data_IF_710567828986
#
_entry.id   IF_710567828986
#
_cell.length_a   1.000
_cell.length_b   1.000
_cell.length_c   1.000
_cell.angle_alpha   90.00
_cell.angle_beta   90.00
_cell.angle_gamma   90.00
#
_symmetry.space_group_name_H-M   'P 1'
#
loop_
_entity.id
_entity.type
_entity.pdbx_description
1 polymer ?
#
# COMPACT_ATOMS: atom_id res chain seq x y z
N UNK A 1 -66.28 -112.70 73.23
CA UNK A 1 -67.74 -112.05 73.63
C UNK A 1 -67.85 -110.66 74.83
N UNK A 2 -68.53 -109.62 74.28
CA UNK A 2 -68.35 -108.32 74.71
C UNK A 2 -68.85 -108.44 76.27
N UNK A 3 -67.69 -108.00 77.44
CA UNK A 3 -68.14 -107.51 78.88
C UNK A 3 -69.33 -106.61 79.52
N UNK A 4 -69.21 -105.70 78.69
CA UNK A 4 -70.58 -104.74 78.30
C UNK A 4 -71.93 -105.89 78.39
N UNK A 5 -72.16 -106.53 77.10
CA UNK A 5 -73.06 -107.39 76.90
C UNK A 5 -73.43 -108.37 77.57
N UNK A 6 -72.60 -109.14 78.64
CA UNK A 6 -72.26 -109.67 79.94
C UNK A 6 -73.11 -109.12 81.06
N UNK A 7 -72.62 -107.78 81.09
CA UNK A 7 -73.13 -106.91 82.14
C UNK A 7 -74.67 -106.51 81.97
N UNK A 8 -75.39 -105.67 81.19
CA UNK A 8 -76.43 -105.92 80.18
C UNK A 8 -77.59 -107.41 80.31
N UNK A 9 -76.75 -108.47 80.20
CA UNK A 9 -77.29 -109.43 80.61
C UNK A 9 -77.76 -110.43 81.81
N UNK A 10 -76.95 -109.72 83.13
CA UNK A 10 -76.88 -109.80 84.00
C UNK A 10 -77.77 -108.91 84.92
N UNK A 11 -77.75 -107.52 84.69
CA UNK A 11 -78.71 -106.80 84.46
C UNK A 11 -80.32 -107.00 84.15
N UNK A 12 -80.20 -107.06 83.13
CA UNK A 12 -81.46 -108.24 82.71
C UNK A 12 -82.43 -109.23 83.50
N UNK A 13 -81.24 -110.09 84.34
CA UNK A 13 -81.51 -110.87 85.07
C UNK A 13 -81.87 -110.55 86.32
N UNK A 14 -81.57 -109.48 86.91
CA UNK A 14 -81.93 -108.82 88.02
C UNK A 14 -82.93 -107.91 87.84
N UNK A 15 -83.39 -107.28 86.61
CA UNK A 15 -85.19 -106.70 86.64
C UNK A 15 -85.71 -107.56 86.42
N UNK A 16 -85.95 -108.55 86.00
CA UNK A 16 -86.95 -109.52 85.57
C UNK A 16 -87.15 -110.62 86.27
N UNK A 17 -86.25 -110.75 87.25
CA UNK A 17 -86.89 -111.10 88.44
C UNK A 17 -87.91 -111.45 89.19
N UNK A 18 -88.07 -112.93 89.66
CA UNK A 18 -90.00 -112.63 90.08
C UNK A 18 -89.94 -111.94 92.22
N UNK A 19 -91.01 -111.42 91.57
CA UNK A 19 -90.97 -110.66 92.99
C UNK A 19 -91.34 -111.73 94.55
N UNK A 20 -90.74 -111.79 95.40
CA UNK A 20 -90.96 -112.86 96.30
C UNK A 20 -91.03 -111.95 97.97
N UNK A 21 -91.36 -112.66 98.54
CA UNK A 21 -91.74 -112.16 100.32
C UNK A 21 -90.82 -111.32 100.99
N UNK A 22 -91.67 -109.88 101.26
CA UNK A 22 -90.33 -108.49 102.24
C UNK A 22 -89.56 -108.22 101.04
N UNK A 23 -90.05 -108.21 99.89
CA UNK A 23 -88.98 -107.20 98.86
C UNK A 23 -87.66 -107.56 98.31
N UNK A 24 -87.72 -109.20 98.66
CA UNK A 24 -86.42 -109.96 98.30
C UNK A 24 -87.17 -110.21 96.20
N UNK A 25 -86.23 -110.83 95.52
CA UNK A 25 -86.08 -111.00 94.25
C UNK A 25 -85.96 -112.24 94.02
N UNK A 26 -86.03 -112.89 93.71
CA UNK A 26 -86.28 -115.01 93.15
C UNK A 26 -85.37 -114.76 91.58
N UNK A 27 -83.99 -114.63 91.64
CA UNK A 27 -83.36 -114.61 90.18
C UNK A 27 -82.51 -116.28 90.00
N UNK A 28 -82.64 -116.93 88.92
CA UNK A 28 -82.46 -118.09 88.55
C UNK A 28 -80.53 -118.14 88.77
N UNK A 29 -80.56 -119.19 89.93
CA UNK A 29 -78.72 -118.81 90.72
C UNK A 29 -78.07 -119.38 89.42
N UNK A 30 -78.42 -120.89 88.95
CA UNK A 30 -77.69 -121.10 87.72
C UNK A 30 -77.32 -120.20 86.73
N UNK A 31 -78.63 -119.63 86.12
CA UNK A 31 -78.57 -118.82 85.07
C UNK A 31 -77.45 -117.12 85.22
N UNK A 32 -77.80 -116.74 86.48
CA UNK A 32 -77.37 -115.88 86.55
C UNK A 32 -75.68 -115.98 87.63
N UNK A 33 -75.33 -117.17 88.70
CA UNK A 33 -73.86 -117.47 88.36
C UNK A 33 -73.39 -117.98 87.28
N UNK A 34 -73.61 -118.19 86.31
CA UNK A 34 -73.38 -118.64 84.42
C UNK A 34 -72.87 -117.34 84.21
N UNK A 35 -73.60 -116.43 84.12
CA UNK A 35 -73.58 -115.15 83.52
C UNK A 35 -71.90 -114.21 84.27
N UNK A 36 -71.90 -114.45 85.66
CA UNK A 36 -70.94 -114.17 86.94
C UNK A 36 -69.54 -115.30 86.22
N UNK A 37 -69.83 -116.08 86.27
CA UNK A 37 -68.40 -116.82 85.72
C UNK A 37 -68.16 -116.58 83.95
N UNK A 38 -68.76 -116.17 83.17
CA UNK A 38 -68.54 -115.76 81.73
C UNK A 38 -68.11 -113.99 82.09
N UNK A 39 -68.60 -113.41 83.03
CA UNK A 39 -68.19 -112.40 83.42
C UNK A 39 -66.65 -112.26 83.59
N UNK A 40 -66.26 -113.11 84.83
CA UNK A 40 -65.26 -113.62 85.26
C UNK A 40 -64.42 -113.80 84.13
N UNK A 41 -64.78 -114.66 83.12
CA UNK A 41 -63.68 -115.52 81.81
C UNK A 41 -63.62 -114.09 81.50
N UNK A 42 -64.28 -112.96 80.95
CA UNK A 42 -64.32 -112.18 79.71
C UNK A 42 -63.84 -111.06 80.52
N UNK A 43 -63.68 -110.44 81.41
CA UNK A 43 -63.20 -109.37 82.03
C UNK A 43 -61.56 -109.37 81.87
N UNK A 44 -60.92 -110.20 82.44
CA UNK A 44 -59.29 -110.00 82.35
C UNK A 44 -58.72 -110.21 80.91
N UNK A 45 -59.43 -110.54 80.02
CA UNK A 45 -59.41 -110.77 78.57
C UNK A 45 -59.33 -109.39 77.69
N UNK A 46 -60.84 -108.80 78.39
CA UNK A 46 -60.60 -107.18 77.85
C UNK A 46 -59.97 -106.08 78.55
N UNK A 47 -59.53 -106.33 79.73
CA UNK A 47 -58.57 -105.54 80.52
C UNK A 47 -56.89 -105.50 79.91
N UNK A 48 -57.28 -106.66 79.66
CA UNK A 48 -55.43 -107.51 78.39
C UNK A 48 -55.89 -106.61 77.32
N UNK A 49 -56.69 -106.66 76.84
CA UNK A 49 -56.68 -105.96 75.46
C UNK A 49 -56.40 -104.64 75.14
N UNK A 50 -57.03 -104.10 76.43
CA UNK A 50 -56.98 -102.58 76.75
C UNK A 50 -55.69 -102.27 77.24
N UNK A 51 -55.38 -102.92 78.19
CA UNK A 51 -53.65 -102.34 78.17
C UNK A 51 -52.58 -102.50 77.45
N UNK A 52 -52.97 -103.87 76.10
CA UNK A 52 -52.11 -103.78 74.87
C UNK A 52 -52.50 -102.84 73.63
N UNK A 53 -53.77 -102.37 73.99
CA UNK A 53 -53.98 -100.98 73.11
C UNK A 53 -53.14 -99.32 73.66
N UNK A 54 -53.17 -99.41 75.22
CA UNK A 54 -52.49 -98.33 75.81
C UNK A 54 -51.21 -98.49 75.62
N UNK A 55 -50.64 -99.41 75.81
CA UNK A 55 -49.28 -100.04 75.72
C UNK A 55 -48.84 -99.49 74.06
N UNK A 56 -49.62 -99.66 73.03
CA UNK A 56 -49.37 -99.14 72.03
C UNK A 56 -49.22 -97.99 71.57
N UNK A 57 -50.30 -96.86 72.26
CA UNK A 57 -50.71 -95.64 71.59
C UNK A 57 -49.75 -95.19 72.56
N UNK A 58 -48.89 -95.42 73.47
CA UNK A 58 -48.30 -94.79 74.75
C UNK A 58 -46.60 -94.75 73.38
N UNK A 59 -46.70 -96.32 72.77
CA UNK A 59 -45.21 -96.34 72.27
C UNK A 59 -45.53 -95.84 70.70
N UNK A 60 -46.87 -95.23 70.20
CA UNK A 60 -46.89 -94.59 69.20
C UNK A 60 -46.71 -93.01 69.13
N UNK A 61 -47.14 -92.99 70.53
CA UNK A 61 -46.71 -90.82 70.69
C UNK A 61 -45.18 -90.81 71.20
N UNK A 62 -44.35 -91.68 72.13
CA UNK A 62 -43.00 -91.98 72.36
C UNK A 62 -42.54 -92.21 70.83
N UNK A 63 -42.87 -92.85 69.60
CA UNK A 63 -42.09 -92.61 68.63
C UNK A 63 -41.80 -91.82 67.84
N UNK A 64 -43.38 -90.99 67.66
CA UNK A 64 -43.93 -89.73 66.99
C UNK A 64 -43.40 -88.32 67.82
N UNK A 65 -42.85 -88.47 69.27
CA UNK A 65 -42.02 -87.10 69.82
C UNK A 65 -40.76 -87.66 69.58
N UNK A 66 -39.96 -88.75 69.24
CA UNK A 66 -38.62 -89.22 69.14
C UNK A 66 -38.62 -88.63 67.55
N UNK A 67 -39.21 -89.10 66.52
CA UNK A 67 -39.39 -88.81 65.03
C UNK A 67 -39.37 -87.00 64.87
N UNK A 68 -39.87 -86.27 65.95
CA UNK A 68 -40.21 -84.96 65.70
C UNK A 68 -39.24 -84.04 66.32
N UNK A 69 -38.46 -84.86 67.44
CA UNK A 69 -37.42 -84.35 68.27
C UNK A 69 -36.08 -84.22 67.16
N UNK A 70 -35.95 -85.75 66.45
CA UNK A 70 -35.19 -86.14 65.11
C UNK A 70 -35.06 -84.93 64.29
N UNK A 71 -36.95 -84.58 63.93
CA UNK A 71 -36.47 -83.70 62.69
C UNK A 71 -36.48 -82.21 62.66
N UNK A 72 -36.75 -81.88 63.54
CA UNK A 72 -35.85 -80.45 64.38
C UNK A 72 -34.89 -80.23 64.38
N UNK A 73 -34.28 -81.21 65.22
CA UNK A 73 -32.35 -81.64 65.10
C UNK A 73 -31.83 -81.40 63.86
N UNK A 74 -32.68 -82.00 63.06
CA UNK A 74 -32.13 -82.13 61.65
C UNK A 74 -32.27 -80.49 60.75
N UNK A 75 -33.08 -80.31 61.06
CA UNK A 75 -34.05 -78.73 60.30
C UNK A 75 -33.02 -77.93 60.37
N UNK A 76 -32.84 -77.24 62.23
CA UNK A 76 -31.74 -76.93 62.96
C UNK A 76 -30.69 -76.78 61.58
N UNK A 77 -29.81 -77.98 61.97
CA UNK A 77 -28.55 -78.26 61.62
C UNK A 77 -28.47 -77.62 60.25
N UNK A 78 -29.22 -77.89 59.64
CA UNK A 78 -29.20 -77.74 58.09
C UNK A 78 -29.88 -75.90 57.50
N UNK A 79 -30.65 -75.57 58.89
CA UNK A 79 -31.10 -73.56 59.09
C UNK A 79 -29.41 -73.44 58.54
N UNK A 80 -29.13 -73.75 60.13
CA UNK A 80 -27.21 -73.44 60.51
C UNK A 80 -26.24 -73.20 59.07
N UNK A 81 -26.19 -74.49 58.23
CA UNK A 81 -25.85 -74.94 57.28
C UNK A 81 -25.76 -73.47 56.40
N UNK A 82 -27.01 -73.62 55.95
CA UNK A 82 -27.74 -72.99 54.84
C UNK A 82 -27.31 -71.06 55.33
N UNK A 83 -27.15 -71.00 56.22
CA UNK A 83 -26.91 -69.14 56.96
C UNK A 83 -25.60 -69.38 57.11
N UNK A 84 -24.63 -70.25 57.21
CA UNK A 84 -23.44 -69.99 57.08
C UNK A 84 -22.58 -70.04 55.68
N UNK A 85 -23.43 -70.70 55.17
CA UNK A 85 -22.49 -70.99 53.65
C UNK A 85 -23.23 -69.74 52.70
N UNK A 86 -24.39 -69.00 52.99
CA UNK A 86 -24.76 -67.94 52.67
C UNK A 86 -24.34 -66.77 53.25
N UNK A 87 -23.50 -66.59 54.67
CA UNK A 87 -22.67 -65.72 54.93
C UNK A 87 -21.11 -65.88 54.39
N UNK A 88 -20.78 -66.81 54.06
CA UNK A 88 -19.13 -67.10 53.53
C UNK A 88 -19.42 -66.97 51.99
N UNK A 89 -20.61 -66.96 51.46
CA UNK A 89 -20.69 -66.88 50.42
C UNK A 89 -20.85 -65.10 49.77
N UNK A 90 -21.53 -64.65 50.57
CA UNK A 90 -21.86 -62.58 50.74
C UNK A 90 -20.75 -62.13 51.02
N UNK A 91 -19.30 -62.38 52.45
CA UNK A 91 -18.13 -61.84 52.41
C UNK A 91 -17.39 -62.10 51.31
N UNK A 92 -16.95 -63.30 50.65
CA UNK A 92 -16.67 -63.70 49.59
C UNK A 92 -16.57 -62.91 48.15
N UNK A 93 -18.15 -62.55 47.90
CA UNK A 93 -18.39 -61.60 46.98
C UNK A 93 -18.17 -60.67 47.50
N UNK A 94 -18.31 -59.78 48.62
CA UNK A 94 -18.01 -58.44 48.95
C UNK A 94 -16.44 -57.84 48.81
N UNK A 95 -15.70 -59.62 48.84
CA UNK A 95 -14.45 -59.47 48.75
C UNK A 95 -13.55 -59.44 47.50
N UNK A 96 -14.33 -59.83 46.57
CA UNK A 96 -14.00 -60.25 45.16
C UNK A 96 -14.51 -58.74 44.34
N UNK A 97 -15.19 -58.51 44.71
CA UNK A 97 -16.13 -57.14 44.21
C UNK A 97 -15.55 -55.71 44.62
N UNK A 98 -14.83 -55.49 46.19
CA UNK A 98 -14.18 -54.84 46.23
C UNK A 98 -12.58 -54.93 45.65
N UNK A 99 -12.12 -55.99 45.50
CA UNK A 99 -10.62 -56.34 44.69
C UNK A 99 -10.65 -55.76 43.16
N UNK A 100 -11.94 -56.48 42.66
CA UNK A 100 -12.43 -55.53 41.01
C UNK A 100 -12.31 -54.13 41.05
N UNK A 101 -13.24 -53.31 42.23
CA UNK A 101 -13.58 -52.33 41.90
C UNK A 101 -12.21 -51.44 42.19
N UNK A 102 -11.37 -51.76 43.34
CA UNK A 102 -9.92 -51.59 43.78
C UNK A 102 -8.78 -51.21 42.41
N UNK A 103 -9.24 -52.44 41.79
CA UNK A 103 -8.35 -52.77 40.51
C UNK A 103 -8.73 -51.74 39.35
N UNK A 104 -9.87 -51.80 39.07
CA UNK A 104 -10.51 -50.50 38.21
C UNK A 104 -10.44 -49.33 38.32
N UNK A 105 -10.37 -48.59 39.44
CA UNK A 105 -10.04 -47.54 39.64
C UNK A 105 -8.42 -47.31 39.49
N UNK A 106 -7.16 -48.25 39.79
CA UNK A 106 -5.61 -48.31 39.83
C UNK A 106 -5.55 -48.30 37.78
N UNK A 107 -6.41 -49.21 36.95
CA UNK A 107 -6.32 -48.97 35.82
C UNK A 107 -6.72 -48.08 35.36
N UNK A 108 -7.90 -46.92 35.33
CA UNK A 108 -8.29 -45.79 35.43
C UNK A 108 -7.27 -44.54 35.54
N UNK A 109 -6.89 -44.82 36.67
CA UNK A 109 -5.80 -43.33 37.48
C UNK A 109 -4.75 -43.54 36.14
N UNK A 110 -4.28 -44.76 36.41
CA UNK A 110 -2.86 -45.13 35.02
C UNK A 110 -3.31 -45.00 34.28
N UNK A 111 -4.49 -44.81 33.23
CA UNK A 111 -4.39 -44.39 32.05
C UNK A 111 -4.91 -42.79 31.83
N UNK A 112 -5.58 -42.16 32.90
CA UNK A 112 -5.80 -40.65 32.74
C UNK A 112 -4.62 -40.53 33.52
N UNK A 113 -3.49 -40.69 33.75
CA UNK A 113 -1.69 -40.25 33.96
C UNK A 113 -1.17 -40.61 32.79
N UNK A 114 -1.14 -41.45 31.83
CA UNK A 114 -0.67 -41.24 30.60
C UNK A 114 -1.19 -40.48 29.76
N UNK A 115 -2.45 -40.39 29.60
CA UNK A 115 -3.22 -39.39 28.43
C UNK A 115 -3.13 -38.08 29.04
N UNK A 116 -2.89 -37.95 30.00
CA UNK A 116 -2.36 -36.38 30.65
C UNK A 116 -0.83 -36.17 30.46
N UNK A 117 0.11 -37.36 30.44
CA UNK A 117 1.42 -37.03 30.00
C UNK A 117 1.47 -37.35 28.30
N UNK A 118 0.90 -37.73 27.63
CA UNK A 118 1.01 -37.46 26.38
C UNK A 118 0.59 -36.27 25.51
N UNK A 119 -0.66 -36.00 25.95
CA UNK A 119 -1.46 -34.67 25.76
C UNK A 119 -0.30 -33.23 26.51
N UNK A 120 0.59 -33.14 26.96
CA UNK A 120 1.49 -32.65 27.84
C UNK A 120 2.49 -32.27 26.67
N UNK A 121 3.43 -33.42 26.66
CA UNK A 121 4.52 -34.14 25.54
C UNK A 121 4.15 -33.02 24.18
N UNK A 122 2.68 -34.23 23.32
CA UNK A 122 2.55 -33.23 22.66
C UNK A 122 2.17 -31.23 22.21
N UNK A 123 1.52 -31.38 23.14
CA UNK A 123 1.25 -29.43 23.60
C UNK A 123 2.71 -28.94 23.75
N UNK A 124 3.67 -29.56 24.18
CA UNK A 124 5.10 -28.68 24.53
C UNK A 124 6.08 -29.27 23.35
N UNK A 125 5.43 -30.19 22.15
CA UNK A 125 6.26 -29.98 21.08
C UNK A 125 5.82 -29.33 20.13
N UNK A 126 4.32 -29.17 19.93
CA UNK A 126 3.52 -28.02 19.38
C UNK A 126 3.93 -26.51 18.97
N UNK A 127 4.19 -26.61 21.08
CA UNK A 127 4.88 -24.78 21.23
C UNK A 127 6.40 -25.02 20.46
N UNK A 128 7.16 -26.07 20.71
CA UNK A 128 8.01 -25.59 20.61
C UNK A 128 8.93 -25.37 18.69
N UNK A 129 7.72 -26.31 17.98
CA UNK A 129 7.68 -26.02 16.31
C UNK A 129 7.33 -25.15 16.13
N UNK A 130 6.00 -24.65 16.81
CA UNK A 130 5.34 -23.36 16.57
C UNK A 130 6.09 -21.93 16.77
N UNK A 131 7.10 -22.16 17.91
CA UNK A 131 8.12 -21.04 18.03
C UNK A 131 9.46 -20.94 16.62
N UNK A 132 9.77 -22.16 16.59
CA UNK A 132 10.83 -22.49 16.06
C UNK A 132 10.68 -22.18 13.94
N UNK A 133 9.00 -22.29 13.73
CA UNK A 133 8.25 -22.15 12.68
C UNK A 133 8.48 -20.58 13.12
N UNK A 134 7.98 -19.71 13.94
CA UNK A 134 7.86 -18.01 13.76
C UNK A 134 9.40 -17.47 14.04
N UNK A 135 10.05 -17.99 14.72
CA UNK A 135 11.60 -17.81 14.52
C UNK A 135 12.56 -17.57 12.77
N UNK A 136 12.26 -18.41 12.40
CA UNK A 136 12.57 -18.81 10.47
C UNK A 136 12.26 -17.77 10.42
N UNK A 137 10.55 -17.26 10.38
CA UNK A 137 9.92 -16.54 9.16
C UNK A 137 9.97 -15.37 9.31
N UNK A 138 10.54 -14.83 11.04
CA UNK A 138 10.52 -13.76 10.83
C UNK A 138 12.30 -13.05 10.27
N UNK A 139 13.04 -14.57 10.94
CA UNK A 139 14.97 -13.98 10.40
C UNK A 139 14.48 -13.86 8.20
N UNK A 140 13.91 -14.67 8.01
CA UNK A 140 13.67 -14.64 6.02
C UNK A 140 13.13 -13.47 5.64
N UNK A 141 11.86 -13.15 6.88
CA UNK A 141 11.32 -11.72 6.34
C UNK A 141 12.35 -10.70 6.60
N UNK A 142 13.32 -11.07 7.66
CA UNK A 142 14.55 -9.02 7.93
C UNK A 142 15.53 -9.57 6.83
N UNK A 143 16.10 -10.84 6.61
CA UNK A 143 16.90 -11.26 5.86
C UNK A 143 16.55 -10.46 4.32
N UNK A 144 15.52 -10.94 4.29
CA UNK A 144 14.42 -10.59 2.79
C UNK A 144 14.21 -8.47 2.64
N UNK A 145 14.09 -8.27 3.60
CA UNK A 145 14.15 -6.97 3.88
C UNK A 145 15.59 -5.98 3.51
N UNK A 146 16.32 -6.36 4.58
CA UNK A 146 17.45 -6.17 4.56
C UNK A 146 18.29 -5.88 3.22
N UNK A 147 18.31 -7.16 2.49
CA UNK A 147 18.46 -6.93 1.18
C UNK A 147 17.83 -6.24 0.14
N UNK A 148 16.34 -6.03 0.71
CA UNK A 148 15.92 -5.28 -0.50
C UNK A 148 15.98 -3.65 -0.46
N UNK A 149 16.46 -2.89 0.54
CA UNK A 149 17.19 -1.96 1.07
C UNK A 149 18.39 -1.83 0.08
N UNK A 150 18.96 -2.85 0.66
CA UNK A 150 20.60 -2.82 0.21
C UNK A 150 20.42 -2.92 -1.18
N UNK A 151 19.53 -3.66 -2.14
CA UNK A 151 19.41 -3.46 -3.60
C UNK A 151 19.02 -2.18 -3.84
N UNK A 152 17.86 -1.41 -3.37
CA UNK A 152 17.36 -0.40 -3.60
C UNK A 152 18.59 0.83 -3.67
N UNK A 153 19.29 0.72 -2.43
CA UNK A 153 20.48 1.74 -2.57
C UNK A 153 21.38 1.51 -3.62
N UNK A 154 21.78 0.55 -4.22
CA UNK A 154 22.79 0.35 -4.97
C UNK A 154 22.33 1.07 -6.32
N UNK A 155 20.97 0.36 -6.04
CA UNK A 155 20.15 1.44 -7.57
C UNK A 155 20.50 2.47 -7.68
N UNK A 156 19.77 3.60 -6.18
CA UNK A 156 20.06 5.09 -6.17
C UNK A 156 21.17 5.24 -6.81
N UNK A 157 22.70 4.71 -6.09
CA UNK A 157 23.75 5.19 -6.10
C UNK A 157 24.22 5.25 -7.49
N UNK A 158 23.95 4.17 -8.20
CA UNK A 158 23.82 4.12 -9.49
C UNK A 158 22.90 5.19 -10.75
N UNK A 159 21.93 5.32 -10.36
CA UNK A 159 21.45 6.50 -10.69
C UNK A 159 21.65 7.72 -10.73
N UNK A 160 21.71 8.73 -9.31
CA UNK A 160 22.41 9.56 -9.03
C UNK A 160 24.35 9.59 -9.55
N UNK A 161 24.99 8.57 -9.81
CA UNK A 161 25.92 8.58 -10.46
C UNK A 161 25.82 9.07 -12.49
N UNK A 162 25.12 8.47 -12.72
CA UNK A 162 24.36 8.12 -14.34
C UNK A 162 23.52 9.71 -14.50
N UNK A 163 23.09 10.12 -13.51
CA UNK A 163 22.53 11.88 -13.81
C UNK A 163 23.68 12.67 -13.17
N UNK A 164 25.03 12.44 -12.53
CA UNK A 164 25.53 13.16 -12.07
C UNK A 164 26.59 13.45 -13.53
N UNK A 165 27.10 12.17 -14.45
CA UNK A 165 27.78 12.34 -15.28
C UNK A 165 27.45 13.20 -16.42
N UNK A 166 25.92 12.72 -16.49
CA UNK A 166 25.24 13.42 -17.74
C UNK A 166 25.19 15.05 -17.21
N UNK A 167 24.33 15.47 -16.76
CA UNK A 167 24.95 16.65 -15.76
C UNK A 167 25.96 17.65 -16.53
N UNK A 168 27.43 17.25 -16.02
CA UNK A 168 28.73 17.35 -15.88
C UNK A 168 29.10 17.45 -17.73
N UNK A 169 28.69 16.58 -18.53
CA UNK A 169 28.45 16.40 -19.63
C UNK A 169 27.66 17.39 -20.59
N UNK A 170 26.47 17.39 -19.87
CA UNK A 170 25.89 18.37 -20.56
C UNK A 170 25.87 19.78 -20.26
N UNK A 171 27.28 20.11 -19.22
CA UNK A 171 27.30 21.46 -18.75
C UNK A 171 28.68 21.95 -19.52
N UNK A 172 29.16 21.03 -19.95
CA UNK A 172 30.35 20.52 -20.47
C UNK A 172 30.45 20.77 -22.01
N UNK A 173 29.12 20.46 -22.69
CA UNK A 173 28.92 20.53 -24.24
C UNK A 173 27.93 22.28 -24.67
N UNK A 174 27.52 22.22 -23.30
CA UNK A 174 26.92 23.69 -23.29
C UNK A 174 27.89 24.60 -23.23
N UNK A 175 29.03 24.96 -22.61
CA UNK A 175 29.76 25.54 -22.31
C UNK A 175 30.66 25.63 -23.86
N UNK A 176 31.14 24.37 -24.59
CA UNK A 176 31.70 24.60 -25.39
C UNK A 176 31.05 25.06 -26.63
N UNK A 177 29.26 24.90 -26.72
CA UNK A 177 28.76 25.78 -27.83
C UNK A 177 28.36 27.25 -27.11
N UNK A 178 28.50 27.55 -25.95
CA UNK A 178 28.51 29.06 -25.94
C UNK A 178 29.75 29.81 -25.86
N UNK A 179 30.76 29.16 -26.12
CA UNK A 179 32.06 29.79 -26.54
C UNK A 179 32.34 29.81 -28.28
N UNK A 180 32.14 28.74 -28.98
CA UNK A 180 32.11 28.69 -30.41
C UNK A 180 31.52 30.03 -30.70
N UNK A 181 29.97 30.27 -29.90
CA UNK A 181 28.75 31.24 -30.68
C UNK A 181 29.59 32.48 -30.37
N UNK A 182 30.35 32.60 -29.32
CA UNK A 182 31.21 33.60 -28.96
C UNK A 182 32.57 33.94 -30.16
N UNK A 183 33.32 33.05 -30.21
CA UNK A 183 34.34 33.39 -31.51
C UNK A 183 33.84 33.21 -32.65
N UNK A 184 32.64 32.97 -32.96
CA UNK A 184 31.70 33.05 -34.24
C UNK A 184 31.13 34.30 -34.28
N UNK A 185 30.79 35.08 -33.51
CA UNK A 185 30.17 36.55 -33.17
C UNK A 185 31.43 37.36 -33.29
N UNK A 186 32.49 36.90 -32.58
CA UNK A 186 33.69 38.17 -32.46
C UNK A 186 34.09 38.14 -34.01
N UNK A 187 34.09 36.75 -34.83
CA UNK A 187 35.06 37.04 -35.94
C UNK A 187 33.86 37.89 -36.99
N UNK A 188 32.68 37.41 -36.80
CA UNK A 188 31.71 38.23 -37.51
C UNK A 188 31.70 40.12 -37.36
N UNK A 189 31.47 40.55 -36.26
CA UNK A 189 32.22 41.59 -35.33
C UNK A 189 33.32 42.25 -36.11
N UNK A 190 34.73 41.48 -36.75
CA UNK A 190 35.58 41.85 -37.21
C UNK A 190 35.82 42.03 -38.68
N UNK A 191 34.67 41.11 -39.10
CA UNK A 191 34.63 41.12 -40.35
C UNK A 191 34.01 42.41 -40.55
N UNK A 192 32.86 42.54 -39.91
CA UNK A 192 32.08 44.07 -40.01
C UNK A 192 32.51 45.75 -39.97
N UNK A 193 33.89 45.22 -38.90
CA UNK A 193 34.80 46.17 -38.40
C UNK A 193 35.66 46.59 -39.95
N UNK A 194 36.15 45.52 -40.01
CA UNK A 194 36.75 45.43 -41.73
C UNK A 194 36.11 46.11 -42.84
N UNK A 195 34.89 45.48 -43.08
CA UNK A 195 34.84 46.31 -44.05
C UNK A 195 33.99 47.43 -44.20
N UNK A 196 33.73 47.93 -42.96
CA UNK A 196 33.32 49.56 -42.60
C UNK A 196 34.73 50.29 -42.70
N UNK A 197 35.82 50.08 -42.49
CA UNK A 197 36.80 50.63 -42.32
C UNK A 197 37.37 50.51 -43.80
N UNK A 198 37.29 49.54 -44.44
CA UNK A 198 37.69 49.71 -46.14
C UNK A 198 36.44 50.84 -46.55
N UNK A 199 34.80 50.64 -46.55
CA UNK A 199 34.09 51.80 -46.75
C UNK A 199 34.22 53.24 -46.44
N UNK A 200 34.89 53.11 -45.47
CA UNK A 200 35.36 54.56 -44.71
C UNK A 200 36.63 55.03 -45.77
N UNK A 201 37.64 54.15 -45.66
CA UNK A 201 38.61 54.47 -46.68
C UNK A 201 38.68 55.02 -48.19
N UNK A 202 37.38 53.88 -48.09
CA UNK A 202 36.94 54.49 -50.22
C UNK A 202 36.20 55.98 -49.73
N UNK A 203 35.59 56.20 -49.31
CA UNK A 203 34.92 57.36 -49.01
C UNK A 203 35.71 58.72 -48.62
N UNK A 204 36.91 58.56 -47.93
CA UNK A 204 37.82 59.20 -47.68
C UNK A 204 38.60 59.81 -48.84
N UNK A 205 38.88 58.88 -49.60
CA UNK A 205 39.63 58.79 -51.41
C UNK A 205 38.76 59.47 -51.80
N UNK A 206 37.63 58.79 -52.42
CA UNK A 206 36.49 59.47 -53.21
C UNK A 206 36.13 61.27 -52.97
N UNK A 207 36.30 61.25 -51.58
CA UNK A 207 36.33 63.16 -51.09
C UNK A 207 37.64 63.81 -51.45
N UNK A 208 38.75 62.87 -51.20
CA UNK A 208 39.75 63.74 -51.87
C UNK A 208 39.87 63.44 -53.24
N UNK A 209 39.35 62.87 -54.19
CA UNK A 209 39.72 63.37 -55.22
C UNK A 209 38.19 64.78 -55.64
N UNK A 210 37.33 64.16 -54.89
CA UNK A 210 36.23 65.73 -55.01
C UNK A 210 36.60 67.17 -54.85
N UNK A 211 37.66 66.99 -53.67
CA UNK A 211 38.49 67.87 -53.55
C UNK A 211 39.33 68.53 -54.49
N UNK A 212 40.36 67.67 -54.90
CA UNK A 212 41.28 67.87 -55.40
C UNK A 212 40.43 68.35 -57.51
N UNK A 213 40.03 67.66 -57.07
CA UNK A 213 38.36 68.09 -58.99
C UNK A 213 38.36 69.43 -58.56
N UNK A 214 38.21 69.72 -57.53
CA UNK A 214 37.18 71.29 -57.09
C UNK A 214 38.64 72.32 -57.15
N UNK A 215 39.85 72.06 -56.43
CA UNK A 215 40.75 73.15 -56.37
C UNK A 215 41.12 73.25 -58.11
N UNK A 216 41.90 72.00 -58.96
CA UNK A 216 41.94 72.17 -60.07
C UNK A 216 40.98 72.61 -60.75
N UNK A 217 39.23 72.79 -60.76
CA UNK A 217 38.99 73.52 -61.44
C UNK A 217 38.35 75.10 -61.27
N UNK A 218 38.86 75.62 -59.69
CA UNK A 218 39.13 76.79 -59.48
C UNK A 218 40.32 77.25 -59.88
N UNK A 219 41.67 76.47 -60.14
CA UNK A 219 42.78 77.11 -60.32
C UNK A 219 42.59 76.85 -62.00
N UNK A 220 42.04 76.23 -62.95
CA UNK A 220 41.31 76.20 -64.07
C UNK A 220 40.65 77.27 -64.50
N UNK A 221 39.65 78.14 -63.70
CA UNK A 221 38.99 79.13 -63.94
C UNK A 221 40.12 80.21 -63.64
N UNK A 222 40.81 80.40 -62.23
CA UNK A 222 41.75 81.13 -62.16
C UNK A 222 42.94 81.60 -63.09
N UNK A 223 43.08 80.23 -63.90
CA UNK A 223 43.83 80.67 -65.23
C UNK A 223 43.28 81.31 -65.90
N UNK A 224 42.01 80.58 -66.25
CA UNK A 224 41.32 81.43 -67.84
C UNK A 224 40.83 82.90 -67.62
N UNK A 225 40.68 83.24 -66.22
CA UNK A 225 40.49 84.78 -65.86
C UNK A 225 42.00 85.30 -66.42
N UNK A 226 42.70 85.05 -65.89
CA UNK A 226 44.41 85.06 -66.43
C UNK A 226 44.58 85.70 -67.92
N UNK A 227 44.41 84.28 -68.46
CA UNK A 227 44.50 84.10 -69.85
C UNK A 227 43.79 85.59 -70.82
N UNK A 228 42.52 85.00 -70.09
CA UNK A 228 41.45 86.34 -71.00
C UNK A 228 41.69 87.31 -70.63
N UNK A 229 42.47 88.28 -69.30
CA UNK A 229 42.96 89.44 -68.78
C UNK A 229 44.32 89.74 -69.89
N UNK A 230 45.32 88.62 -70.02
CA UNK A 230 46.02 88.97 -71.10
C UNK A 230 45.82 88.80 -72.06
N UNK A 231 44.68 88.43 -73.15
CA UNK A 231 43.59 88.10 -74.32
C UNK A 231 43.31 89.64 -74.80
N UNK A 232 42.97 90.09 -73.33
CA UNK A 232 42.58 92.17 -73.17
C UNK A 232 43.45 92.94 -73.26
N UNK A 233 44.85 92.46 -72.55
CA UNK A 233 45.76 93.43 -72.82
C UNK A 233 46.54 93.21 -74.13
N UNK A 234 46.89 92.13 -74.71
CA UNK A 234 46.93 91.96 -75.99
C UNK A 234 46.14 93.11 -77.07
N UNK A 235 45.01 92.42 -77.12
CA UNK A 235 43.31 93.28 -77.53
C UNK A 235 44.03 94.77 -77.44
N UNK A 236 44.15 95.35 -76.43
CA UNK A 236 44.21 96.50 -76.31
C UNK A 236 45.57 97.33 -76.68
N UNK A 237 47.00 96.30 -76.54
CA UNK A 237 47.90 96.68 -77.14
C UNK A 237 47.85 96.65 -78.57
N UNK A 238 47.43 95.46 -79.61
CA UNK A 238 46.70 95.80 -80.57
C UNK A 238 46.33 96.93 -81.21
N UNK A 239 45.28 97.04 -80.55
CA UNK A 239 44.41 98.54 -80.70
C UNK A 239 45.51 99.68 -80.90
N UNK A 240 46.09 99.53 -79.85
CA UNK A 240 47.20 100.76 -80.01
C UNK A 240 48.12 101.25 -80.81
N UNK A 241 48.98 99.39 -81.80
CA UNK A 241 49.51 99.44 -82.47
C UNK A 241 48.80 100.11 -83.65
N UNK A 242 47.21 99.60 -83.94
CA UNK A 242 46.83 99.35 -85.09
C UNK A 242 46.21 101.15 -84.89
N UNK A 243 45.75 101.98 -83.53
CA UNK A 243 45.73 103.49 -83.65
C UNK A 243 47.35 104.34 -84.29
N UNK A 244 48.33 103.81 -83.48
CA UNK A 244 49.51 104.33 -83.89
C UNK A 244 50.00 104.03 -85.56
N UNK A 245 49.74 103.25 -86.23
CA UNK A 245 50.39 102.77 -87.67
C UNK A 245 49.51 104.14 -88.33
N UNK A 246 47.89 103.75 -87.84
CA UNK A 246 47.12 105.01 -88.27
C UNK A 246 47.00 106.55 -88.01
N UNK A 247 48.22 107.02 -86.90
CA UNK A 247 48.33 107.86 -86.48
C UNK A 247 49.69 108.60 -87.30
N UNK A 248 50.82 107.45 -87.92
CA UNK A 248 51.53 107.79 -88.79
C UNK A 248 51.16 107.61 -90.26
N UNK A 249 49.97 107.07 -90.86
CA UNK A 249 49.13 107.33 -92.22
C UNK A 249 48.49 108.52 -91.57
N UNK A 250 47.66 109.16 -90.82
CA UNK A 250 47.34 110.17 -90.38
C UNK A 250 48.66 111.66 -90.36
N UNK A 251 49.86 111.39 -90.14
CA UNK A 251 50.75 112.40 -90.34
C UNK A 251 51.56 112.93 -91.63
N UNK A 252 52.02 111.13 -92.50
CA UNK A 252 52.29 111.17 -93.45
C UNK A 252 51.22 112.19 -94.52
N UNK A 253 50.09 112.06 -94.16
CA UNK A 253 48.88 112.74 -94.64
C UNK A 253 48.62 114.63 -94.70
N UNK A 254 49.41 114.28 -93.32
CA UNK A 254 48.95 115.74 -92.69
C UNK A 254 50.50 116.55 -93.83
N UNK A 255 51.64 116.07 -93.54
CA UNK A 255 52.81 116.84 -94.10
C UNK A 255 52.24 117.11 -95.98
N UNK A 256 51.51 115.74 -96.54
CA UNK A 256 51.53 115.84 -97.54
C UNK A 256 50.28 117.03 -97.97
N UNK A 257 49.11 117.34 -97.06
CA UNK A 257 48.52 118.74 -97.02
C UNK A 257 49.05 119.55 -96.54
N UNK A 258 49.89 119.99 -95.84
CA UNK A 258 50.55 121.11 -95.45
C UNK A 258 51.14 121.41 -96.73
N UNK A 259 52.12 120.44 -97.27
CA UNK A 259 52.27 121.19 -98.81
C UNK A 259 52.06 121.19 -99.71
N UNK A 260 50.74 120.99 -99.82
CA UNK A 260 49.53 121.47 -100.75
C UNK A 260 49.30 123.20 -99.78
N UNK A 261 49.25 123.09 -98.83
CA UNK A 261 48.45 124.48 -98.54
C UNK A 261 49.34 125.35 -98.81
N UNK A 262 51.11 125.34 -98.75
CA UNK A 262 51.75 126.69 -98.93
C UNK A 262 51.82 126.86 -100.61
N UNK A 263 51.12 126.15 -101.56
CA UNK A 263 50.96 126.22 -103.26
C UNK A 263 50.44 127.34 -103.11
N UNK A 264 49.31 127.69 -102.53
CA UNK A 264 47.73 128.13 -103.00
C UNK A 264 47.48 129.61 -102.11
N UNK A 265 48.41 130.35 -101.56
CA UNK A 265 48.39 131.26 -101.15
C UNK A 265 47.54 132.67 -101.57
N UNK A 266 46.33 133.06 -101.65
CA UNK A 266 46.91 134.56 -101.74
C UNK A 266 46.04 135.81 -100.42
N UNK A 267 46.51 136.70 -100.79
CA UNK A 267 46.50 137.51 -98.89
C UNK A 267 45.34 138.19 -98.82
N UNK A 268 44.44 139.51 -98.22
CA UNK A 268 44.07 139.29 -97.02
C UNK A 268 42.67 140.82 -96.97
N UNK A 269 41.98 140.62 -95.54
CA UNK A 269 40.86 141.47 -95.45
C UNK A 269 39.60 141.87 -96.59
N UNK A 270 38.73 142.04 -95.49
CA UNK A 270 37.82 142.42 -94.66
C UNK A 270 36.09 142.47 -94.84
N UNK A 271 35.26 142.17 -93.50
CA UNK A 271 34.13 141.77 -93.39
C UNK A 271 32.66 141.68 -94.29
N UNK A 272 31.61 141.35 -94.47
CA UNK A 272 30.78 141.73 -93.37
C UNK A 272 28.97 140.86 -93.11
N UNK A 273 28.68 140.63 -92.34
CA UNK A 273 27.19 140.36 -91.71
C UNK A 273 26.48 139.40 -92.39
N UNK A 274 26.20 138.78 -91.63
CA UNK A 274 24.30 138.00 -91.52
C UNK A 274 24.03 136.47 -92.41
N UNK A 275 22.94 136.23 -92.21
CA UNK A 275 22.40 135.88 -90.54
C UNK A 275 21.45 134.49 -90.60
N UNK A 276 20.67 133.48 -89.12
CA UNK A 276 19.75 132.48 -88.90
C UNK A 276 19.66 131.11 -90.00
N UNK A 277 18.62 130.87 -89.46
CA UNK A 277 18.54 129.95 -88.19
C UNK A 277 18.71 128.49 -88.04
N UNK A 278 18.22 127.41 -86.88
CA UNK A 278 17.07 127.01 -86.35
C UNK A 278 17.14 125.47 -86.86
N UNK A 279 17.35 124.33 -86.45
CA UNK A 279 16.41 123.87 -84.53
C UNK A 279 16.39 122.31 -84.72
N UNK A 280 16.13 121.85 -83.75
CA UNK A 280 16.59 121.94 -82.11
C UNK A 280 16.51 120.35 -81.43
N UNK A 281 17.21 120.31 -80.28
CA UNK A 281 17.04 119.27 -79.17
C UNK A 281 17.51 118.12 -78.57
N UNK A 282 18.07 117.87 -77.08
CA UNK A 282 17.48 118.46 -76.37
C UNK A 282 17.62 117.32 -75.39
N UNK A 283 17.86 117.42 -73.77
CA UNK A 283 17.81 116.49 -72.99
C UNK A 283 19.69 115.78 -72.44
N UNK A 284 20.03 115.36 -71.18
CA UNK A 284 19.77 116.60 -69.97
C UNK A 284 19.77 115.42 -68.71
N UNK A 285 20.19 115.45 -67.70
CA UNK A 285 20.12 115.22 -66.46
C UNK A 285 20.57 113.46 -66.38
N UNK A 286 21.68 113.06 -65.65
CA UNK A 286 21.50 113.21 -63.82
C UNK A 286 20.49 112.75 -63.00
N UNK A 287 20.74 111.96 -61.86
CA UNK A 287 21.78 112.10 -61.29
C UNK A 287 22.39 110.87 -60.19
N UNK A 288 23.43 110.68 -59.28
CA UNK A 288 23.83 110.20 -57.80
C UNK A 288 22.74 109.28 -57.47
N UNK A 289 23.23 108.89 -55.95
CA UNK A 289 24.02 108.81 -54.92
C UNK A 289 24.30 107.61 -54.47
N UNK A 290 25.79 106.85 -54.19
CA UNK A 290 26.37 107.02 -53.09
C UNK A 290 25.56 106.50 -51.78
N UNK A 291 26.29 105.41 -51.38
CA UNK A 291 26.87 105.01 -49.96
C UNK A 291 27.12 103.84 -49.73
N UNK A 292 28.06 103.29 -48.88
CA UNK A 292 28.96 103.69 -48.50
C UNK A 292 28.97 104.40 -46.87
N UNK A 293 29.12 103.19 -46.04
CA UNK A 293 29.69 103.63 -45.05
C UNK A 293 30.15 101.85 -44.11
N UNK A 294 31.05 102.34 -43.59
CA UNK A 294 31.78 101.64 -42.51
C UNK A 294 30.63 100.71 -41.43
N UNK A 295 31.19 99.66 -40.71
CA UNK A 295 32.87 99.63 -40.30
C UNK A 295 32.89 97.94 -40.23
#
# INVERSE_FOLDING_TARGET
MNVLRIIDELEQLVENSKGGLLGKRLINEEEFFGKIQQLRSALPKSMKEAEDLMRKAEAVVKSAQTEADRLIDTAEREAERVVTEARTRADRTIAESKSLAERTVSEAKLHADRLQGDAQMRSEKMIADSSARADRTVSEASAKAEKTISDANARAERTFADITARVEKMTADAEANAKDTIDEANARAGHIEADARRHADEMVAEHSVTLRAHEEAEALVHSAGRDAEGMRDHADHYALDVLEKVGSVLEKLQISVEQGKDALRPAPQPDDYSNTPALNGNGSYSSEYSNGYRN
#
